data_IF_721202154036
#
_entry.id   IF_721202154036
#
_cell.length_a   1.000
_cell.length_b   1.000
_cell.length_c   1.000
_cell.angle_alpha   90.00
_cell.angle_beta   90.00
_cell.angle_gamma   90.00
#
_symmetry.space_group_name_H-M   'P 1'
#
loop_
_entity.id
_entity.type
_entity.pdbx_description
1 polymer ?
#
# COMPACT_ATOMS: atom_id res chain seq x y z
N UNK A 1 31.86 8.43 -0.75
CA UNK A 1 31.07 8.29 -1.76
C UNK A 1 31.72 7.12 -3.02
N UNK A 2 32.35 6.34 -2.13
CA UNK A 2 32.76 5.23 -3.01
C UNK A 2 31.86 4.08 -2.80
N UNK A 3 31.18 3.80 -1.35
CA UNK A 3 30.66 2.96 -0.90
C UNK A 3 28.82 2.27 -1.44
N UNK A 4 28.62 3.23 -2.15
CA UNK A 4 27.09 2.85 -2.52
C UNK A 4 26.97 2.66 -4.27
N UNK A 5 28.14 2.52 -4.64
CA UNK A 5 27.96 1.81 -5.81
C UNK A 5 27.58 0.21 -5.70
N UNK A 6 28.36 0.27 -4.84
CA UNK A 6 27.94 -1.84 -4.63
C UNK A 6 26.48 -2.58 -4.64
N UNK A 7 26.27 -1.23 -3.69
CA UNK A 7 24.17 -1.81 -3.57
C UNK A 7 23.50 -1.93 -4.92
N UNK A 8 23.50 -1.43 -5.83
CA UNK A 8 23.28 -1.07 -7.42
C UNK A 8 23.76 -1.85 -8.32
N UNK A 9 24.35 -2.37 -8.29
CA UNK A 9 25.52 -3.11 -8.89
C UNK A 9 25.25 -4.94 -8.66
N UNK A 10 24.87 -5.12 -7.71
CA UNK A 10 24.66 -6.56 -7.47
C UNK A 10 23.18 -7.10 -8.08
N UNK A 11 22.20 -6.18 -8.20
CA UNK A 11 20.94 -6.56 -8.89
C UNK A 11 20.66 -6.54 -10.68
N UNK A 12 22.03 -6.30 -10.75
CA UNK A 12 22.24 -5.88 -12.68
C UNK A 12 22.40 -7.52 -13.27
N UNK A 13 22.80 -8.48 -12.46
CA UNK A 13 23.49 -9.24 -12.83
C UNK A 13 22.88 -10.59 -13.10
N UNK A 14 21.56 -10.71 -12.73
CA UNK A 14 20.97 -12.39 -13.29
C UNK A 14 19.28 -11.88 -13.85
N UNK A 15 19.47 -11.00 -14.46
CA UNK A 15 18.01 -11.17 -15.53
C UNK A 15 17.85 -12.17 -17.10
N UNK A 16 18.70 -12.89 -16.65
CA UNK A 16 18.55 -13.83 -18.16
C UNK A 16 18.29 -15.17 -17.81
N UNK A 17 16.68 -15.52 -17.77
CA UNK A 17 16.58 -16.60 -17.93
C UNK A 17 15.23 -17.10 -16.47
N UNK A 18 14.06 -16.75 -16.84
CA UNK A 18 13.52 -17.98 -16.13
C UNK A 18 11.65 -17.20 -15.96
N UNK A 19 10.85 -17.74 -17.03
CA UNK A 19 9.54 -17.45 -16.83
C UNK A 19 8.83 -15.75 -16.33
N UNK A 20 8.53 -15.58 -17.35
CA UNK A 20 7.52 -14.16 -17.13
C UNK A 20 5.79 -14.47 -16.41
N UNK A 21 5.76 -13.76 -16.00
CA UNK A 21 4.17 -13.89 -14.63
C UNK A 21 3.35 -14.12 -15.86
N UNK A 22 2.65 -15.02 -16.39
CA UNK A 22 1.73 -15.23 -16.85
C UNK A 22 0.04 -14.71 -16.17
N UNK A 23 -0.53 -13.93 -16.76
CA UNK A 23 -2.01 -13.75 -16.20
C UNK A 23 -2.32 -14.81 -16.56
N UNK A 24 -3.71 -15.06 -15.12
CA UNK A 24 -4.35 -17.07 -15.56
C UNK A 24 -5.32 -16.42 -17.23
N UNK A 25 -5.34 -17.62 -17.66
CA UNK A 25 -5.69 -17.88 -19.01
C UNK A 25 -7.24 -17.47 -18.85
N UNK A 26 -7.29 -16.47 -19.54
CA UNK A 26 -8.78 -16.05 -19.51
C UNK A 26 -8.93 -14.28 -18.48
N UNK A 27 -8.20 -14.28 -18.01
CA UNK A 27 -7.98 -12.25 -17.40
C UNK A 27 -8.16 -11.41 -18.36
N UNK A 28 -9.14 -10.44 -18.05
CA UNK A 28 -8.79 -9.31 -18.90
C UNK A 28 -7.73 -8.60 -18.71
N UNK A 29 -6.59 -8.32 -20.03
CA UNK A 29 -5.58 -7.60 -19.88
C UNK A 29 -5.95 -5.94 -19.47
N UNK A 30 -5.58 -5.40 -18.82
CA UNK A 30 -5.73 -3.82 -18.26
C UNK A 30 -4.19 -3.44 -18.95
N UNK A 31 -4.19 -2.42 -19.98
CA UNK A 31 -3.29 -1.86 -19.76
C UNK A 31 -2.83 -1.20 -19.16
N UNK A 32 -1.09 -1.51 -18.40
CA UNK A 32 -0.13 -0.73 -17.43
C UNK A 32 -0.05 0.67 -17.42
N UNK A 33 -0.30 1.31 -18.56
CA UNK A 33 -0.35 2.91 -18.46
C UNK A 33 1.29 2.69 -19.40
N UNK A 34 2.21 1.90 -18.93
CA UNK A 34 3.37 1.92 -18.98
C UNK A 34 4.34 2.09 -20.36
N UNK A 35 3.91 2.87 -21.52
CA UNK A 35 4.17 3.42 -22.50
C UNK A 35 5.70 4.05 -22.60
N UNK A 36 6.86 3.28 -23.33
CA UNK A 36 7.67 3.83 -22.84
C UNK A 36 7.53 5.10 -24.65
N UNK A 37 7.19 6.25 -23.36
CA UNK A 37 7.07 7.34 -24.61
C UNK A 37 8.64 7.75 -25.18
N UNK A 38 9.33 6.77 -26.12
CA UNK A 38 10.42 7.16 -27.02
C UNK A 38 9.34 8.41 -27.90
N UNK A 39 9.33 9.79 -27.39
CA UNK A 39 8.78 11.16 -27.88
C UNK A 39 8.77 12.24 -27.20
N UNK A 40 9.47 12.97 -28.22
CA UNK A 40 9.49 14.40 -27.33
C UNK A 40 8.13 15.02 -27.08
N UNK A 41 7.33 15.06 -26.05
CA UNK A 41 6.17 15.44 -25.37
C UNK A 41 7.60 16.98 -24.94
N UNK A 42 6.48 17.94 -25.39
CA UNK A 42 7.32 19.37 -25.15
C UNK A 42 6.68 19.44 -23.54
N UNK A 43 7.80 19.70 -22.82
CA UNK A 43 7.67 20.54 -21.19
C UNK A 43 6.19 20.96 -21.12
N UNK A 44 5.16 20.74 -21.58
CA UNK A 44 3.54 21.46 -21.78
C UNK A 44 2.68 20.32 -21.18
N UNK A 45 2.85 18.96 -22.25
CA UNK A 45 1.54 17.93 -21.83
C UNK A 45 1.75 17.27 -20.39
N UNK A 46 2.34 17.21 -19.42
CA UNK A 46 2.61 16.81 -18.10
C UNK A 46 2.52 17.37 -17.09
N UNK A 47 2.42 18.62 -16.92
CA UNK A 47 1.96 19.43 -16.19
C UNK A 47 0.42 19.49 -15.68
N UNK A 48 -0.61 19.20 -16.64
CA UNK A 48 -2.02 19.48 -16.55
C UNK A 48 -3.10 17.96 -16.59
N UNK A 49 -2.83 17.01 -16.32
CA UNK A 49 -3.46 15.75 -15.85
C UNK A 49 -3.52 15.78 -14.55
N UNK A 50 -4.41 16.70 -14.10
CA UNK A 50 -4.79 16.46 -12.78
C UNK A 50 -4.50 16.54 -11.30
N UNK A 51 -3.93 17.73 -11.05
CA UNK A 51 -3.64 18.56 -9.51
C UNK A 51 -5.29 18.90 -8.89
N UNK A 52 -5.78 18.66 -7.95
CA UNK A 52 -6.98 18.90 -7.54
C UNK A 52 -7.86 18.81 -8.27
N UNK A 53 -9.31 19.25 -8.63
CA UNK A 53 -10.66 19.22 -9.11
C UNK A 53 -10.86 18.30 -10.35
N UNK A 54 -9.90 18.02 -11.03
CA UNK A 54 -9.95 17.12 -12.02
C UNK A 54 -10.42 15.98 -12.35
N UNK A 55 -11.35 15.48 -13.07
CA UNK A 55 -11.69 14.08 -12.89
C UNK A 55 -11.85 13.50 -14.34
N UNK A 56 -11.06 12.27 -14.89
CA UNK A 56 -10.95 11.66 -16.26
C UNK A 56 -12.21 10.98 -16.54
N UNK A 57 -12.63 11.32 -17.61
CA UNK A 57 -13.76 10.76 -18.71
C UNK A 57 -13.83 9.05 -17.78
N UNK A 58 -15.19 8.51 -17.76
CA UNK A 58 -15.58 8.20 -17.34
C UNK A 58 -15.09 6.61 -18.25
N UNK A 59 -15.15 6.48 -19.66
CA UNK A 59 -14.51 5.67 -20.00
C UNK A 59 -12.95 5.21 -20.00
N UNK A 60 -12.14 6.32 -19.48
CA UNK A 60 -10.47 5.98 -19.03
C UNK A 60 -11.06 5.07 -17.82
N UNK A 61 -11.30 6.10 -16.72
CA UNK A 61 -11.89 5.31 -15.17
C UNK A 61 -12.22 3.73 -15.54
N UNK A 62 -12.71 3.33 -16.59
CA UNK A 62 -13.32 1.83 -16.83
C UNK A 62 -12.71 1.03 -17.17
N UNK A 63 -11.50 1.97 -18.17
CA UNK A 63 -10.48 0.84 -18.89
C UNK A 63 -9.60 0.62 -17.85
N UNK A 64 -9.67 1.12 -16.53
CA UNK A 64 -8.39 0.85 -15.50
C UNK A 64 -9.40 -0.55 -14.75
N UNK A 65 -10.27 -1.00 -15.03
CA UNK A 65 -11.43 -1.71 -14.03
C UNK A 65 -11.00 -3.32 -15.18
N UNK A 66 -10.37 -4.01 -14.38
CA UNK A 66 -10.72 -5.76 -14.68
C UNK A 66 -11.02 -7.04 -14.19
N UNK A 67 -11.53 -8.03 -14.53
CA UNK A 67 -11.54 -9.20 -13.73
C UNK A 67 -10.65 -10.54 -14.03
N UNK A 68 -10.83 -11.15 -13.36
CA UNK A 68 -10.07 -12.87 -13.01
C UNK A 68 -11.09 -12.92 -14.25
N UNK A 69 -12.17 -13.19 -14.15
CA UNK A 69 -13.16 -14.14 -15.04
C UNK A 69 -13.98 -13.12 -16.12
N UNK A 70 -14.56 -13.34 -17.01
CA UNK A 70 -15.16 -12.11 -17.63
C UNK A 70 -16.26 -11.82 -17.18
N UNK A 71 -16.93 -12.89 -17.30
CA UNK A 71 -18.27 -13.15 -16.27
C UNK A 71 -18.55 -13.84 -14.96
N UNK A 72 -18.91 -12.93 -14.16
CA UNK A 72 -19.23 -13.67 -12.66
C UNK A 72 -19.78 -14.61 -12.76
N UNK A 73 -19.27 -15.39 -11.56
CA UNK A 73 -20.16 -16.72 -11.56
C UNK A 73 -21.19 -16.67 -10.30
N UNK A 74 -22.47 -16.26 -10.73
CA UNK A 74 -24.15 -16.39 -10.12
C UNK A 74 -23.66 -16.90 -8.69
N UNK A 75 -22.96 -17.61 -8.27
CA UNK A 75 -22.91 -18.76 -6.94
C UNK A 75 -21.89 -17.91 -6.41
N UNK A 76 -20.85 -17.17 -6.79
CA UNK A 76 -19.91 -16.24 -6.00
C UNK A 76 -20.42 -16.01 -5.01
N UNK A 77 -19.80 -15.79 -3.39
CA UNK A 77 -20.22 -15.08 -2.51
C UNK A 77 -20.49 -13.15 -2.56
N UNK A 78 -19.67 -13.02 -3.39
CA UNK A 78 -19.52 -11.51 -3.03
C UNK A 78 -18.62 -11.27 -3.98
N UNK A 79 -18.19 -9.95 -4.80
CA UNK A 79 -17.55 -9.36 -5.92
C UNK A 79 -16.09 -8.78 -4.80
N UNK A 80 -14.96 -9.27 -4.36
CA UNK A 80 -14.00 -8.54 -4.22
C UNK A 80 -12.94 -7.59 -4.84
N UNK A 81 -12.80 -6.34 -4.88
CA UNK A 81 -12.11 -5.81 -5.16
C UNK A 81 -10.35 -5.32 -4.81
N UNK A 82 -9.56 -5.99 -5.74
CA UNK A 82 -7.62 -5.59 -5.25
C UNK A 82 -7.41 -4.31 -5.94
N UNK A 83 -6.74 -3.47 -5.05
CA UNK A 83 -6.14 -2.25 -4.99
C UNK A 83 -4.73 -2.36 -4.71
N UNK A 84 -3.45 -2.44 -5.90
CA UNK A 84 -2.34 -2.20 -5.52
C UNK A 84 -1.92 -1.45 -5.04
N UNK A 85 -0.46 -1.49 -4.94
CA UNK A 85 0.68 -0.17 -3.86
C UNK A 85 1.28 0.46 -5.12
N UNK A 86 2.17 1.48 -4.58
CA UNK A 86 3.03 1.90 -5.28
C UNK A 86 4.24 0.82 -6.80
N UNK A 87 4.12 1.39 -8.10
CA UNK A 87 5.00 0.53 -8.66
C UNK A 87 5.14 -0.86 -9.12
N UNK A 88 3.35 -1.37 -8.77
CA UNK A 88 3.41 -2.73 -9.18
C UNK A 88 1.87 -2.85 -9.94
N UNK A 89 2.57 -3.86 -10.54
CA UNK A 89 0.95 -4.42 -11.50
C UNK A 89 0.08 -5.30 -10.54
N UNK A 90 -1.21 -5.10 -10.87
CA UNK A 90 -1.93 -6.36 -10.22
C UNK A 90 -1.03 -7.59 -9.70
N UNK A 91 -0.70 -8.24 -11.10
CA UNK A 91 -0.53 -9.52 -11.02
C UNK A 91 1.15 -9.96 -10.37
N UNK A 92 2.22 -8.24 -10.35
CA UNK A 92 3.07 -8.76 -9.55
C UNK A 92 3.07 -8.75 -8.01
N UNK A 93 1.65 -8.07 -7.76
CA UNK A 93 1.53 -8.11 -6.15
C UNK A 93 0.22 -9.23 -6.37
N UNK A 94 -0.51 -9.57 -6.57
CA UNK A 94 -1.69 -10.54 -6.24
C UNK A 94 -1.64 -11.61 -6.83
N UNK A 95 -1.24 -12.08 -7.92
CA UNK A 95 -1.37 -13.11 -9.18
C UNK A 95 -1.06 -14.08 -8.67
N UNK A 96 0.34 -14.14 -7.64
CA UNK A 96 0.39 -15.51 -6.88
C UNK A 96 -0.18 -15.76 -4.97
N UNK A 97 -0.86 -15.03 -5.09
CA UNK A 97 -1.56 -14.74 -3.45
C UNK A 97 -3.02 -14.74 -3.42
N UNK A 98 -3.65 -13.32 -3.23
CA UNK A 98 -4.80 -13.39 -2.99
C UNK A 98 -5.90 -13.21 -4.61
N UNK A 99 -5.79 -13.92 -5.69
CA UNK A 99 -6.02 -14.03 -6.65
C UNK A 99 -6.14 -15.17 -7.10
N UNK A 100 -5.82 -16.26 -7.12
CA UNK A 100 -5.91 -17.57 -6.81
C UNK A 100 -6.82 -18.12 -5.50
N UNK A 101 -5.90 -17.53 -4.24
CA UNK A 101 -6.57 -17.43 -2.94
C UNK A 101 -8.08 -17.28 -2.96
N UNK A 102 -8.58 -16.06 -3.50
CA UNK A 102 -9.57 -16.06 -3.61
C UNK A 102 -10.78 -16.11 -4.16
N UNK A 103 -10.29 -16.93 -5.89
CA UNK A 103 -10.94 -17.35 -6.68
C UNK A 103 -11.63 -18.53 -6.33
N UNK A 104 -10.34 -19.65 -5.62
CA UNK A 104 -10.72 -20.89 -5.06
C UNK A 104 -11.82 -21.01 -3.50
N UNK A 105 -11.43 -20.12 -3.22
CA UNK A 105 -12.92 -19.82 -2.08
C UNK A 105 -14.13 -19.19 -2.64
N UNK A 106 -14.50 -18.73 -3.91
CA UNK A 106 -15.66 -18.56 -4.38
C UNK A 106 -15.96 -17.24 -4.53
N UNK A 107 -14.68 -16.46 -4.42
CA UNK A 107 -14.70 -15.31 -4.82
C UNK A 107 -15.14 -14.84 -6.10
N UNK A 108 -16.20 -13.45 -6.95
CA UNK A 108 -15.69 -12.90 -7.83
C UNK A 108 -14.45 -11.61 -7.73
N UNK A 109 -13.56 -11.96 -8.56
CA UNK A 109 -12.30 -11.10 -8.15
C UNK A 109 -12.14 -10.37 -9.27
N UNK A 110 -11.82 -8.99 -8.96
CA UNK A 110 -11.99 -8.08 -9.64
C UNK A 110 -10.75 -6.64 -9.50
N UNK A 111 -10.19 -5.93 -10.07
CA UNK A 111 -8.91 -5.27 -9.55
C UNK A 111 -9.38 -3.61 -10.25
N UNK A 112 -8.39 -3.03 -9.67
CA UNK A 112 -8.37 -1.74 -10.27
C UNK A 112 -6.81 -1.15 -11.12
N UNK A 113 -6.15 -1.45 -12.00
CA UNK A 113 -5.23 -0.91 -12.70
C UNK A 113 -4.65 0.60 -12.02
N UNK A 114 -3.72 0.90 -11.47
CA UNK A 114 -3.99 2.97 -11.07
C UNK A 114 -3.35 3.18 -12.74
N UNK A 115 -3.43 4.19 -13.38
CA UNK A 115 -2.44 4.95 -13.86
C UNK A 115 -0.92 4.88 -13.41
N UNK A 116 0.10 4.62 -14.26
CA UNK A 116 1.51 4.64 -13.20
C UNK A 116 1.87 3.80 -12.66
N UNK A 117 1.20 2.52 -12.67
CA UNK A 117 1.10 1.51 -11.82
C UNK A 117 1.29 1.97 -10.65
N UNK A 118 -0.03 3.09 -10.19
CA UNK A 118 0.35 3.54 -8.54
C UNK A 118 1.14 4.41 -7.95
N UNK A 119 1.92 5.36 -8.91
CA UNK A 119 3.00 5.87 -8.58
C UNK A 119 2.49 7.62 -8.39
N UNK A 120 1.59 8.01 -9.13
CA UNK A 120 0.67 9.13 -9.54
C UNK A 120 0.30 9.32 -8.22
N UNK A 121 -0.91 10.67 -8.18
CA UNK A 121 -1.49 11.36 -7.33
C UNK A 121 -2.45 10.30 -6.84
N UNK A 122 -2.77 10.26 -5.17
CA UNK A 122 -4.05 8.99 -4.99
C UNK A 122 -4.78 9.61 -4.61
N UNK A 123 -5.44 11.27 -4.41
CA UNK A 123 -6.97 11.36 -5.14
C UNK A 123 -7.26 10.96 -6.35
N UNK A 124 -6.27 11.07 -7.32
CA UNK A 124 -6.64 10.72 -8.99
C UNK A 124 -7.01 8.99 -8.61
N UNK A 125 -5.97 8.27 -8.45
CA UNK A 125 -6.17 7.00 -7.98
C UNK A 125 -7.37 6.58 -7.34
N UNK A 126 -7.77 7.14 -6.80
CA UNK A 126 -8.89 7.06 -5.57
C UNK A 126 -10.61 7.27 -6.70
N UNK A 127 -10.29 8.35 -7.77
CA UNK A 127 -11.42 8.09 -8.60
C UNK A 127 -11.50 6.60 -9.32
N UNK A 128 -10.10 6.38 -9.72
CA UNK A 128 -10.15 4.69 -10.30
C UNK A 128 -10.55 3.61 -9.70
N UNK A 129 -10.45 3.79 -8.36
CA UNK A 129 -11.00 2.45 -6.97
C UNK A 129 -12.69 3.00 -7.01
N UNK A 130 -13.06 4.32 -6.77
CA UNK A 130 -14.19 4.39 -6.72
C UNK A 130 -15.29 4.08 -7.75
N UNK A 131 -14.97 4.18 -8.90
CA UNK A 131 -15.38 3.35 -10.17
C UNK A 131 -15.20 1.95 -10.80
N UNK A 132 -14.30 1.35 -10.00
CA UNK A 132 -14.00 -0.22 -9.98
C UNK A 132 -15.01 -1.06 -9.32
N UNK A 133 -14.90 -0.19 -7.68
CA UNK A 133 -16.22 -0.15 -7.16
C UNK A 133 -17.63 -0.61 -7.16
N UNK A 134 -18.28 0.60 -8.36
CA UNK A 134 -19.57 0.39 -9.01
C UNK A 134 -19.56 -0.61 -9.78
N UNK A 135 -18.30 -0.43 -10.95
CA UNK A 135 -18.46 -1.98 -11.91
C UNK A 135 -18.41 -3.40 -11.08
N UNK A 136 -17.62 -3.32 -10.40
CA UNK A 136 -17.44 -4.71 -9.30
C UNK A 136 -19.16 -5.22 -8.53
N UNK A 137 -19.51 -3.89 -8.29
CA UNK A 137 -21.05 -4.27 -7.52
C UNK A 137 -21.81 -4.71 -8.42
N UNK A 138 -22.01 -4.09 -9.79
CA UNK A 138 -22.64 -4.29 -10.76
C UNK A 138 -22.92 -5.52 -10.95
N UNK A 139 -21.55 -6.53 -11.09
CA UNK A 139 -22.07 -7.91 -11.49
C UNK A 139 -22.85 -8.93 -10.71
N UNK A 140 -22.53 -8.36 -9.71
CA UNK A 140 -23.52 -9.73 -8.91
C UNK A 140 -25.15 -8.93 -8.22
N UNK A 141 -24.73 -7.48 -7.69
CA UNK A 141 -25.62 -6.43 -7.42
C UNK A 141 -25.46 -6.88 -5.88
N UNK A 142 -24.47 -6.92 -5.12
CA UNK A 142 -24.18 -7.37 -3.81
C UNK A 142 -22.85 -6.63 -3.70
N UNK A 143 -23.05 -6.20 -2.57
CA UNK A 143 -22.07 -5.36 -1.64
C UNK A 143 -21.17 -5.74 -1.62
N UNK A 144 -19.61 -5.36 -2.37
CA UNK A 144 -18.19 -5.43 -2.44
C UNK A 144 -17.10 -5.59 -1.32
N UNK A 145 -16.44 -6.20 -1.10
CA UNK A 145 -15.09 -6.03 -0.44
C UNK A 145 -14.16 -5.60 -1.21
N UNK A 146 -12.84 -4.87 -0.44
CA UNK A 146 -12.31 -4.04 -1.06
C UNK A 146 -10.46 -4.59 -0.17
N UNK A 147 -9.83 -4.87 -0.86
CA UNK A 147 -8.25 -5.49 -0.20
C UNK A 147 -7.36 -4.19 -1.13
N UNK A 148 -6.87 -3.60 0.30
CA UNK A 148 -5.49 -2.79 -0.84
C UNK A 148 -4.55 -3.22 0.12
N UNK A 149 -3.42 -3.15 -0.65
CA UNK A 149 -1.90 -3.04 -0.72
C UNK A 149 -0.96 -1.98 -0.67
N UNK A 150 -0.30 -1.56 0.70
CA UNK A 150 0.57 -0.58 0.43
C UNK A 150 0.12 0.75 0.24
N UNK A 151 0.46 1.43 -0.73
CA UNK A 151 -0.25 2.64 -1.11
C UNK A 151 -1.63 2.64 -1.50
N UNK A 152 -2.25 1.46 -1.96
CA UNK A 152 -3.24 1.11 -2.33
C UNK A 152 -4.36 1.18 -1.25
N UNK A 153 -3.96 1.33 -0.55
CA UNK A 153 -4.82 1.34 1.07
C UNK A 153 -5.39 2.41 1.82
N UNK A 154 -4.15 3.66 1.32
CA UNK A 154 -5.12 5.07 1.15
C UNK A 154 -5.57 5.52 0.26
N UNK A 155 -5.25 5.28 -1.20
CA UNK A 155 -6.13 5.69 -2.12
C UNK A 155 -7.70 4.64 -2.22
N UNK A 156 -7.66 3.54 -1.76
CA UNK A 156 -9.46 2.87 -1.41
C UNK A 156 -10.16 3.60 -0.33
N UNK A 157 -8.79 4.17 0.46
CA UNK A 157 -10.31 5.05 1.92
C UNK A 157 -10.12 6.21 1.81
N UNK A 158 -9.38 7.14 0.59
CA UNK A 158 -9.85 8.09 0.10
C UNK A 158 -10.95 7.90 -1.39
N UNK A 159 -11.43 7.15 -1.74
CA UNK A 159 -12.53 6.52 -2.88
C UNK A 159 -13.85 6.59 -1.78
N UNK A 160 -13.48 5.59 -0.62
CA UNK A 160 -14.67 5.00 -0.04
C UNK A 160 -15.19 6.58 1.02
N UNK A 161 -14.41 7.57 1.41
CA UNK A 161 -14.36 8.48 2.05
C UNK A 161 -15.27 9.82 1.53
N UNK A 162 -14.70 9.78 -0.05
CA UNK A 162 -14.74 11.17 -0.84
C UNK A 162 -16.01 10.84 -1.82
N UNK A 163 -16.76 9.25 -2.42
CA UNK A 163 -17.55 9.14 -2.96
C UNK A 163 -18.44 8.23 -2.25
N UNK A 164 -19.53 9.01 -1.97
CA UNK A 164 -20.60 8.08 -1.25
C UNK A 164 -21.53 7.58 -2.06
N UNK A 165 -21.30 7.19 -3.58
CA UNK A 165 -21.96 6.51 -4.33
C UNK A 165 -20.87 4.80 -4.23
N UNK A 166 -19.89 5.06 -3.98
CA UNK A 166 -19.29 3.69 -3.83
C UNK A 166 -18.94 3.19 -2.62
N UNK A 167 -19.02 3.87 -1.65
CA UNK A 167 -19.40 3.89 -0.42
C UNK A 167 -20.00 3.05 0.37
N UNK A 168 -21.29 3.21 -0.30
CA UNK A 168 -22.53 2.82 0.03
C UNK A 168 -22.53 1.38 -0.57
N UNK A 169 -21.68 0.73 -1.69
CA UNK A 169 -21.64 -0.39 -2.14
C UNK A 169 -20.30 -1.56 -1.54
N UNK A 170 -19.92 -0.88 -0.50
CA UNK A 170 -18.82 -1.37 0.15
C UNK A 170 -19.27 -2.03 1.65
N UNK A 171 -18.98 -3.01 2.36
CA UNK A 171 -19.05 -3.99 3.45
C UNK A 171 -17.82 -4.21 4.00
N UNK A 172 -16.65 -4.29 3.40
CA UNK A 172 -15.62 -4.77 4.26
C UNK A 172 -14.00 -4.06 3.42
N UNK A 173 -13.47 -3.73 4.35
CA UNK A 173 -12.27 -2.76 3.80
C UNK A 173 -11.50 -3.51 4.52
N UNK A 174 -10.26 -4.37 3.91
CA UNK A 174 -8.96 -4.61 4.20
C UNK A 174 -7.63 -4.35 3.70
N UNK A 175 -6.92 -3.56 4.71
CA UNK A 175 -5.69 -2.88 4.21
C UNK A 175 -4.53 -3.96 5.01
N UNK A 176 -3.64 -4.07 3.84
CA UNK A 176 -2.73 -5.17 4.11
C UNK A 176 -1.17 -4.33 4.21
N UNK A 177 -0.38 -4.73 5.23
CA UNK A 177 0.67 -3.41 4.98
C UNK A 177 0.10 -1.71 4.59
N UNK A 178 -1.04 -1.30 4.49
CA UNK A 178 -1.08 -0.13 4.39
C UNK A 178 -0.39 1.36 5.00
N UNK A 179 0.19 2.02 4.14
CA UNK A 179 0.46 3.94 4.55
C UNK A 179 -0.64 4.68 4.64
N UNK A 180 -1.58 4.11 5.43
CA UNK A 180 -2.78 4.84 5.98
C UNK A 180 -2.87 6.24 6.71
N UNK A 181 -1.75 5.84 7.22
CA UNK A 181 -0.97 7.31 8.40
C UNK A 181 0.29 7.72 7.82
N UNK A 182 0.73 7.08 6.49
CA UNK A 182 2.13 7.55 5.94
C UNK A 182 3.02 6.68 6.29
N UNK A 183 4.20 7.14 5.94
CA UNK A 183 5.58 6.49 6.39
C UNK A 183 7.03 7.48 6.40
N UNK A 184 7.73 7.19 7.12
CA UNK A 184 8.54 8.59 8.06
C UNK A 184 9.65 8.06 6.96
N UNK A 185 9.75 6.66 5.89
CA UNK A 185 10.94 6.46 5.11
C UNK A 185 10.42 7.68 3.68
N UNK A 186 10.00 8.42 3.41
CA UNK A 186 10.35 9.30 2.45
C UNK A 186 10.53 10.33 2.49
N UNK A 187 11.00 11.08 4.00
CA UNK A 187 11.63 12.51 4.54
C UNK A 187 12.86 11.94 4.26
N UNK A 188 14.12 11.30 3.97
CA UNK A 188 15.34 11.64 3.94
C UNK A 188 15.47 11.39 2.57
N UNK A 189 14.88 11.15 1.90
CA UNK A 189 15.02 11.15 0.31
C UNK A 189 14.26 12.38 -0.30
N UNK A 190 13.24 13.01 0.06
CA UNK A 190 12.77 14.44 -0.43
C UNK A 190 13.55 15.50 0.22
N UNK A 191 14.24 15.24 1.12
CA UNK A 191 14.86 16.88 1.86
C UNK A 191 16.23 16.42 1.00
N UNK A 192 17.21 15.46 0.68
CA UNK A 192 18.11 15.54 -0.28
C UNK A 192 18.12 16.40 -1.21
N UNK A 193 16.88 15.72 -1.83
CA UNK A 193 16.69 16.49 -3.46
C UNK A 193 16.19 17.59 -3.62
N UNK A 194 15.24 17.93 -2.49
CA UNK A 194 14.20 19.39 -2.86
C UNK A 194 13.09 19.18 -2.99
N UNK A 195 12.80 18.08 -4.21
CA UNK A 195 12.27 18.20 -5.28
C UNK A 195 11.13 16.57 -5.10
N UNK A 196 9.93 16.18 -5.38
CA UNK A 196 9.58 14.97 -4.89
C UNK A 196 8.22 14.18 -5.40
N UNK A 197 8.00 13.27 -6.00
CA UNK A 197 6.84 12.82 -6.83
C UNK A 197 5.90 12.91 -6.13
N UNK A 198 4.85 13.25 -6.40
CA UNK A 198 3.32 13.74 -5.76
C UNK A 198 3.17 12.98 -4.41
N UNK A 199 2.76 10.98 -5.45
CA UNK A 199 2.70 10.53 -3.90
C UNK A 199 3.52 9.92 -2.86
N UNK A 200 5.23 10.57 -2.80
CA UNK A 200 5.88 10.95 -2.23
C UNK A 200 5.45 12.15 -1.06
N UNK A 201 4.90 13.31 -1.44
CA UNK A 201 4.41 14.24 -0.85
C UNK A 201 3.21 13.60 0.25
N UNK A 202 1.98 12.95 -0.39
CA UNK A 202 0.84 12.37 0.03
C UNK A 202 1.12 11.46 1.23
N UNK A 203 2.42 10.49 1.18
CA UNK A 203 2.46 9.48 1.76
C UNK A 203 3.50 9.91 3.03
N UNK A 204 3.83 11.32 2.66
CA UNK A 204 4.52 11.58 4.15
C UNK A 204 3.80 12.05 5.25
N UNK A 205 3.96 11.45 6.48
CA UNK A 205 2.75 11.42 7.36
C UNK A 205 2.05 13.09 7.87
N UNK A 206 2.70 13.96 7.66
CA UNK A 206 2.29 15.56 7.49
C UNK A 206 1.53 16.04 6.25
N UNK A 207 1.50 15.10 5.72
CA UNK A 207 0.48 15.86 3.85
C UNK A 207 -0.51 16.02 4.45
N UNK A 208 -0.83 16.93 3.65
CA UNK A 208 -2.18 17.59 3.91
C UNK A 208 -3.80 16.42 2.99
N UNK A 209 -2.68 15.44 2.38
CA UNK A 209 -3.71 14.06 1.83
C UNK A 209 -3.77 13.28 3.02
N UNK A 210 -3.12 13.42 4.00
CA UNK A 210 -3.31 12.25 4.63
C UNK A 210 -3.85 13.12 6.18
N UNK A 211 -3.95 14.22 6.23
CA UNK A 211 -4.53 15.18 7.15
C UNK A 211 -6.25 14.61 6.72
N UNK A 212 -6.57 15.13 5.72
CA UNK A 212 -8.04 14.68 5.14
C UNK A 212 -8.39 13.59 5.39
N UNK A 213 -7.82 12.60 5.20
CA UNK A 213 -7.68 11.17 5.00
C UNK A 213 -8.54 10.72 6.46
N UNK A 214 -7.58 10.99 7.08
CA UNK A 214 -7.82 10.64 8.28
C UNK A 214 -8.73 11.17 9.48
N UNK A 215 -9.73 12.19 8.88
CA UNK A 215 -9.97 13.61 9.63
C UNK A 215 -11.25 12.94 10.14
N UNK A 216 -11.89 12.06 9.99
CA UNK A 216 -12.94 10.95 10.27
C UNK A 216 -12.60 9.54 9.54
N UNK A 217 -13.35 8.61 10.76
CA UNK A 217 -13.51 7.56 10.55
C UNK A 217 -14.38 7.05 8.72
N UNK A 218 -14.22 5.90 8.10
CA UNK A 218 -14.88 5.32 7.35
C UNK A 218 -16.45 5.16 7.24
N UNK A 219 -17.23 5.42 6.81
CA UNK A 219 -18.58 5.07 6.48
C UNK A 219 -18.66 4.03 7.71
N UNK A 220 -20.25 4.15 8.45
CA UNK A 220 -20.38 2.98 9.45
C UNK A 220 -20.61 1.71 8.92
N UNK A 221 -20.90 1.85 7.40
CA UNK A 221 -21.80 0.40 6.71
C UNK A 221 -20.34 -0.64 6.29
N UNK A 222 -19.20 0.24 6.73
CA UNK A 222 -17.91 -0.65 6.23
C UNK A 222 -16.92 -1.05 7.30
N UNK A 223 -16.50 -2.05 7.30
CA UNK A 223 -16.16 -2.97 8.55
C UNK A 223 -14.18 -3.25 7.74
N UNK A 224 -13.73 -2.03 9.02
CA UNK A 224 -12.44 -1.62 8.35
C UNK A 224 -11.39 -2.32 8.76
N UNK A 225 -10.58 -3.41 8.71
CA UNK A 225 -9.80 -4.07 9.00
C UNK A 225 -8.34 -3.68 8.69
N UNK A 226 -7.47 -3.23 9.44
CA UNK A 226 -5.74 -3.22 8.99
C UNK A 226 -5.24 -4.09 9.34
N UNK A 227 -4.51 -4.96 8.72
CA UNK A 227 -3.49 -6.05 8.93
C UNK A 227 -1.89 -5.83 8.36
N UNK A 228 -0.99 -5.68 9.35
CA UNK A 228 0.12 -5.24 9.36
C UNK A 228 1.30 -5.82 9.91
N UNK A 229 2.72 -5.80 10.05
CA UNK A 229 3.75 -6.60 10.64
C UNK A 229 4.37 -5.29 11.22
N UNK A 230 4.60 -5.40 12.53
CA UNK A 230 5.71 -4.53 13.21
C UNK A 230 6.71 -4.31 12.68
N UNK A 231 7.59 -5.81 11.46
CA UNK A 231 8.71 -6.11 11.40
C UNK A 231 8.58 -5.23 9.21
N UNK A 232 7.80 -4.66 8.88
CA UNK A 232 7.71 -3.99 8.08
C UNK A 232 8.62 -2.93 8.10
N UNK A 233 9.67 -2.74 6.86
CA UNK A 233 11.20 -2.31 6.70
C UNK A 233 10.58 -0.82 5.91
N UNK A 234 9.34 -1.59 5.39
CA UNK A 234 9.08 -0.14 4.80
C UNK A 234 7.64 0.84 4.84
N UNK A 235 7.54 0.37 6.02
CA UNK A 235 5.89 0.61 6.36
C UNK A 235 6.38 1.42 7.93
N UNK A 236 6.80 2.29 8.67
CA UNK A 236 7.36 2.68 9.90
C UNK A 236 6.69 4.05 10.28
N UNK A 237 6.32 4.38 11.63
CA UNK A 237 6.37 2.73 12.75
C UNK A 237 4.45 2.60 12.16
N UNK A 238 5.00 0.94 11.91
CA UNK A 238 4.04 -0.10 11.96
C UNK A 238 2.45 0.59 12.51
N UNK A 239 2.36 0.29 13.86
CA UNK A 239 1.52 0.25 14.14
C UNK A 239 0.72 1.45 14.30
N UNK A 240 1.22 2.86 14.16
CA UNK A 240 0.78 4.68 13.86
C UNK A 240 0.18 4.42 12.18
N UNK A 241 1.38 3.74 11.19
CA UNK A 241 1.38 4.15 9.97
C UNK A 241 0.24 3.11 9.32
N UNK A 242 -0.21 1.95 9.84
CA UNK A 242 -1.12 0.98 9.31
C UNK A 242 -2.37 1.01 9.97
N UNK A 243 -2.29 2.32 11.11
CA UNK A 243 -3.84 2.39 11.58
C UNK A 243 -4.71 3.14 11.11
N UNK A 244 -6.58 2.62 10.83
CA UNK A 244 -7.71 3.01 10.48
C UNK A 244 -8.09 3.23 11.78
N UNK A 245 -8.59 5.22 11.92
CA UNK A 245 -9.39 5.47 12.41
C UNK A 245 -10.82 4.37 12.61
N UNK A 246 -11.10 4.27 14.18
CA UNK A 246 -12.53 3.13 13.70
C UNK A 246 -12.62 1.89 13.55
N UNK A 247 -11.76 1.42 12.82
CA UNK A 247 -11.30 0.18 12.35
C UNK A 247 -10.93 -0.74 13.15
N UNK A 248 -10.60 -2.22 12.65
CA UNK A 248 -9.54 -2.98 13.96
C UNK A 248 -8.49 -3.34 13.38
N UNK A 249 -7.45 -2.83 14.44
CA UNK A 249 -5.99 -2.97 13.42
C UNK A 249 -4.80 -4.08 14.08
N UNK A 250 -4.81 -4.74 13.11
CA UNK A 250 -4.40 -6.37 13.85
C UNK A 250 -2.62 -5.98 13.22
N UNK A 251 -1.56 -6.33 14.36
CA UNK A 251 -0.53 -7.01 13.71
C UNK A 251 -0.25 -8.34 13.56
N UNK A 252 0.26 -9.20 12.76
CA UNK A 252 0.23 -10.65 12.79
C UNK A 252 1.04 -10.83 14.36
N UNK A 253 1.84 -10.10 14.60
CA UNK A 253 2.27 -10.69 15.53
C UNK A 253 1.55 -10.76 17.00
N UNK A 254 0.42 -10.08 16.93
CA UNK A 254 -0.18 -10.29 18.44
C UNK A 254 -1.27 -12.03 18.34
N UNK A 255 -0.99 -12.43 16.67
CA UNK A 255 -1.83 -13.95 16.86
C UNK A 255 -0.69 -14.74 16.62
N UNK A 256 0.67 -14.24 15.80
CA UNK A 256 1.94 -15.37 15.49
C UNK A 256 3.17 -14.60 16.31
N UNK A 257 3.15 -14.24 17.42
CA UNK A 257 4.61 -13.55 18.02
C UNK A 257 5.64 -13.78 17.06
N UNK A 258 5.96 -15.31 16.47
CA UNK A 258 7.52 -15.25 15.99
C UNK A 258 7.57 -15.51 14.56
N UNK A 259 6.22 -14.79 13.49
CA UNK A 259 5.82 -14.39 12.03
C UNK A 259 6.52 -13.14 11.91
N UNK A 260 7.60 -13.08 11.34
CA UNK A 260 8.42 -11.38 10.56
C UNK A 260 8.41 -11.56 9.33
N UNK A 261 7.03 -10.74 8.73
CA UNK A 261 6.58 -10.55 7.32
C UNK A 261 7.39 -9.24 7.45
N UNK A 262 7.66 -8.50 6.51
CA UNK A 262 8.62 -7.92 6.10
C UNK A 262 7.01 -7.52 5.20
N UNK A 263 7.14 -5.46 4.24
CA UNK A 263 5.71 -5.20 3.98
C UNK A 263 5.29 -6.10 2.08
N UNK A 264 6.15 -6.94 1.37
CA UNK A 264 5.90 -7.65 0.48
C UNK A 264 5.48 -8.95 0.96
N UNK A 265 6.05 -9.30 1.78
CA UNK A 265 6.03 -10.82 2.47
C UNK A 265 4.72 -11.18 3.10
N UNK A 266 3.91 -9.87 3.72
CA UNK A 266 3.09 -10.09 4.45
C UNK A 266 1.97 -10.41 3.08
N UNK A 267 2.25 -10.14 1.83
CA UNK A 267 1.35 -10.73 1.18
C UNK A 267 1.27 -12.52 1.22
N UNK A 268 2.81 -13.13 1.21
CA UNK A 268 2.40 -14.00 1.43
C UNK A 268 2.09 -14.98 2.80
N UNK A 269 2.02 -14.49 3.77
CA UNK A 269 2.13 -14.36 5.10
C UNK A 269 0.56 -15.07 5.59
N UNK A 270 0.97 -16.54 6.26
CA UNK A 270 -0.30 -17.06 6.06
C UNK A 270 -1.35 -16.54 7.42
N UNK A 271 -1.07 -16.01 8.85
CA UNK A 271 -1.78 -14.92 9.21
C UNK A 271 -2.30 -14.12 9.13
N UNK A 272 -1.95 -13.30 7.95
CA UNK A 272 -2.17 -12.29 7.06
C UNK A 272 -3.82 -12.67 6.30
N UNK A 273 -3.22 -14.07 5.46
CA UNK A 273 -4.19 -14.52 4.68
C UNK A 273 -5.67 -14.92 5.58
N UNK A 274 -5.27 -15.48 6.55
CA UNK A 274 -6.22 -15.92 7.82
C UNK A 274 -6.97 -14.86 8.01
N UNK A 275 -6.34 -14.07 8.62
CA UNK A 275 -7.11 -12.70 9.04
C UNK A 275 -7.86 -11.89 7.86
N UNK A 276 -7.17 -11.99 6.43
CA UNK A 276 -7.76 -11.05 5.35
C UNK A 276 -9.48 -11.85 4.93
N UNK A 277 -9.42 -13.56 5.09
CA UNK A 277 -10.24 -14.13 4.78
C UNK A 277 -11.36 -14.41 5.96
N UNK A 278 -10.87 -13.88 7.13
CA UNK A 278 -12.01 -14.10 8.31
C UNK A 278 -12.71 -12.53 8.78
N UNK A 279 -12.17 -11.54 8.32
CA UNK A 279 -13.09 -10.49 7.44
C UNK A 279 -14.07 -10.89 6.52
N UNK A 280 -13.52 -11.36 5.08
CA UNK A 280 -14.42 -11.49 4.07
C UNK A 280 -15.75 -12.79 4.55
N UNK A 281 -15.74 -13.50 5.25
CA UNK A 281 -16.54 -14.61 5.35
C UNK A 281 -17.46 -14.09 6.61
N UNK A 282 -17.34 -13.47 7.86
CA UNK A 282 -18.23 -12.72 8.95
C UNK A 282 -18.55 -11.68 8.96
N UNK A 283 -19.54 -11.35 9.70
CA UNK A 283 -20.18 -9.96 9.90
C UNK A 283 -18.91 -9.39 10.66
N UNK A 284 -18.88 -8.07 10.72
CA UNK A 284 -17.61 -7.73 11.18
C UNK A 284 -16.42 -7.37 10.48
N UNK A 285 -15.36 -6.68 11.25
CA UNK A 285 -13.69 -6.60 10.90
C UNK A 285 -13.28 -8.11 10.99
N UNK A 286 -12.12 -8.56 10.60
CA UNK A 286 -11.24 -9.20 11.02
C UNK A 286 -11.32 -9.47 12.57
N UNK A 287 -11.63 -10.97 12.81
CA UNK A 287 -11.08 -11.11 14.72
C UNK A 287 -10.54 -12.12 14.89
N UNK A 288 -9.08 -11.89 15.66
CA UNK A 288 -8.07 -13.35 15.90
C UNK A 288 -8.61 -14.01 16.66
N UNK A 289 -9.78 -13.98 17.29
CA UNK A 289 -10.12 -14.97 18.27
C UNK A 289 -10.87 -16.42 17.37
N UNK A 290 -11.55 -15.78 16.30
CA UNK A 290 -11.95 -16.48 15.53
C UNK A 290 -11.05 -17.69 14.39
N UNK A 291 -10.37 -17.59 14.20
CA UNK A 291 -8.57 -18.03 13.97
C UNK A 291 -8.25 -19.11 14.80
N UNK A 292 -8.42 -18.55 16.33
CA UNK A 292 -7.35 -19.42 17.27
C UNK A 292 -8.39 -21.23 17.59
N UNK A 293 -7.28 -21.65 17.63
CA UNK A 293 -5.67 -21.67 17.75
C UNK A 293 -5.31 -21.88 16.83
N UNK A 294 -4.24 -20.13 15.90
CA UNK A 294 -3.41 -20.11 14.63
C UNK A 294 -2.94 -21.71 14.50
N UNK A 295 -2.25 -21.68 13.39
CA UNK A 295 -1.13 -22.46 13.18
C UNK A 295 0.44 -21.55 12.92
N UNK A 296 0.73 -21.00 14.00
CA UNK A 296 2.06 -20.29 13.45
C UNK A 296 3.07 -21.11 13.34
N UNK A 297 3.15 -22.21 13.23
CA UNK A 297 4.48 -23.03 12.26
C UNK A 297 4.45 -23.11 10.95
N UNK A 298 3.11 -22.54 10.81
CA UNK A 298 2.62 -22.55 9.06
C UNK A 298 2.95 -20.60 8.45
N UNK A 299 4.31 -20.49 7.81
CA UNK A 299 4.16 -19.47 7.55
C UNK A 299 3.50 -18.74 6.31
N UNK A 300 3.61 -19.36 5.35
CA UNK A 300 3.01 -19.29 4.04
C UNK A 300 1.82 -19.76 3.89
N UNK A 301 1.14 -18.96 3.19
CA UNK A 301 -0.59 -18.83 2.85
C UNK A 301 -0.60 -20.06 1.74
N UNK A 302 -1.56 -20.49 1.69
CA UNK A 302 -2.31 -21.50 0.53
C UNK A 302 -1.68 -20.43 -0.69
N UNK A 303 -1.38 -21.58 -2.21
CA UNK A 303 -0.63 -21.04 -3.40
C UNK A 303 0.96 -20.16 -3.35
N UNK A 304 1.09 -19.84 -1.86
CA UNK A 304 2.24 -18.87 -1.76
C UNK A 304 3.96 -19.63 -1.45
N UNK A 305 4.59 -19.66 -1.82
CA UNK A 305 6.32 -19.73 -2.20
C UNK A 305 7.07 -18.59 -1.93
N UNK A 306 8.57 -18.91 -1.60
CA UNK A 306 9.06 -17.77 -1.61
C UNK A 306 10.01 -17.64 -2.76
N UNK A 307 9.35 -18.23 -4.40
CA UNK A 307 10.14 -17.97 -5.48
C UNK A 307 8.66 -17.10 -6.09
N UNK A 308 7.67 -17.01 -5.27
CA UNK A 308 6.81 -15.81 -6.07
C UNK A 308 7.85 -14.56 -5.31
N UNK A 309 8.69 -14.46 -4.51
CA UNK A 309 9.55 -12.83 -4.38
C UNK A 309 10.49 -12.38 -5.56
N UNK A 310 10.36 -13.63 -6.50
CA UNK A 310 10.75 -13.61 -8.01
C UNK A 310 9.86 -12.70 -8.73
N UNK A 311 8.53 -11.93 -8.50
CA UNK A 311 7.88 -11.51 -9.24
C UNK A 311 8.06 -9.92 -8.97
N UNK A 312 8.04 -10.11 -7.33
CA UNK A 312 8.36 -8.31 -6.96
C UNK A 312 9.69 -8.17 -7.96
N UNK A 313 11.08 -8.61 -8.37
CA UNK A 313 11.72 -8.87 -9.06
C UNK A 313 11.68 -7.88 -9.88
N UNK A 314 10.63 -8.63 -10.84
CA UNK A 314 9.84 -7.75 -12.33
C UNK A 314 9.24 -6.57 -11.77
N UNK A 315 9.00 -6.16 -10.82
CA UNK A 315 9.04 -4.92 -10.54
C UNK A 315 9.49 -3.42 -10.47
N UNK A 316 10.82 -4.11 -10.22
CA UNK A 316 11.70 -3.36 -10.84
C UNK A 316 11.97 -2.12 -11.18
N UNK A 317 11.66 -2.50 -13.03
CA UNK A 317 11.66 -1.60 -13.80
C UNK A 317 10.23 -0.62 -13.49
N UNK A 318 9.29 -0.55 -12.97
CA UNK A 318 8.26 0.36 -12.21
C UNK A 318 8.98 1.40 -11.01
N UNK A 319 9.28 0.81 -10.24
CA UNK A 319 10.60 1.26 -9.22
C UNK A 319 11.40 2.05 -9.54
N UNK A 320 12.11 1.68 -11.24
CA UNK A 320 13.03 2.86 -11.76
C UNK A 320 12.72 3.68 -12.74
N UNK A 321 11.25 3.68 -13.12
CA UNK A 321 10.01 4.57 -13.51
C UNK A 321 10.26 5.56 -13.01
N UNK A 322 9.77 5.47 -11.47
CA UNK A 322 9.57 6.14 -10.06
C UNK A 322 10.68 7.55 -10.58
N UNK A 323 11.55 7.15 -11.04
CA UNK A 323 12.93 8.45 -10.96
C UNK A 323 12.57 9.37 -12.34
N UNK A 324 11.17 8.98 -12.98
CA UNK A 324 11.23 9.83 -14.16
C UNK A 324 9.48 10.19 -14.09
N UNK A 325 9.23 10.47 -12.83
CA UNK A 325 7.49 11.02 -12.23
C UNK A 325 7.73 12.36 -12.32
N UNK A 326 7.04 12.87 -12.41
CA UNK A 326 7.32 14.48 -12.19
C UNK A 326 7.79 14.60 -10.70
N UNK A 327 8.37 16.05 -10.24
CA UNK A 327 8.78 16.19 -8.94
C UNK A 327 8.22 17.97 -8.74
N UNK A 328 7.64 18.05 -7.25
CA UNK A 328 7.47 19.14 -6.95
C UNK A 328 8.18 19.71 -5.97
N UNK A 329 7.96 20.78 -5.55
CA UNK A 329 8.95 21.71 -4.51
C UNK A 329 7.62 21.61 -3.12
N UNK A 330 6.31 21.16 -3.19
CA UNK A 330 5.87 20.61 -2.34
C UNK A 330 4.54 19.76 -2.56
N UNK A 331 3.69 19.41 -1.64
CA UNK A 331 2.41 18.70 -1.80
C UNK A 331 2.06 19.23 -2.50
N UNK A 332 1.24 19.09 -3.97
CA UNK A 332 0.37 19.63 -4.58
C UNK A 332 -1.44 19.72 -4.08
N UNK A 333 -1.89 20.65 -4.32
CA UNK A 333 -3.15 20.78 -4.09
C UNK A 333 -4.51 19.92 -3.87
N UNK A 334 -4.95 20.14 -2.76
CA UNK A 334 -6.00 18.90 -2.53
C UNK A 334 -6.96 19.00 -3.51
N UNK A 335 -7.66 18.40 -3.94
CA UNK A 335 -9.10 18.38 -4.75
C UNK A 335 -10.23 19.17 -3.87
N UNK A 336 -10.85 20.07 -4.20
CA UNK A 336 -11.95 21.02 -3.30
C UNK A 336 -12.75 20.42 -2.60
N UNK A 337 -13.30 19.63 -2.39
CA UNK A 337 -14.28 18.61 -1.60
C UNK A 337 -13.22 18.34 -0.44
N UNK A 338 -11.87 18.10 -0.82
CA UNK A 338 -11.53 17.20 1.08
C UNK A 338 -10.91 18.61 1.40
N UNK A 339 -10.60 19.97 0.99
CA UNK A 339 -9.94 20.82 1.27
C UNK A 339 -10.20 21.49 2.70
N UNK A 340 -11.19 21.20 3.12
CA UNK A 340 -12.00 21.41 4.11
C UNK A 340 -11.79 20.43 5.58
N UNK A 341 -11.46 19.23 5.07
CA UNK A 341 -10.91 18.11 6.34
C UNK A 341 -9.53 18.32 6.29
N UNK A 342 -8.65 19.39 6.05
CA UNK A 342 -7.40 19.14 6.36
C UNK A 342 -7.44 19.85 7.53
N UNK A 343 -7.10 18.69 8.64
CA UNK A 343 -7.13 19.27 10.47
C UNK A 343 -5.66 19.76 10.61
N UNK A 344 -5.83 20.76 11.69
CA UNK A 344 -4.34 20.85 12.31
C UNK A 344 -3.32 19.58 12.52
N UNK A 345 -2.63 19.40 11.93
CA UNK A 345 -1.54 17.95 12.54
C UNK A 345 -1.00 17.73 13.80
N UNK A 346 -1.91 18.38 14.71
CA UNK A 346 -1.21 18.34 16.19
C UNK A 346 -2.35 17.62 17.04
N UNK A 347 -3.76 17.64 16.66
CA UNK A 347 -4.72 17.37 17.15
C UNK A 347 -5.11 15.71 17.55
N UNK A 348 -4.38 14.98 16.54
CA UNK A 348 -4.70 13.63 16.44
C UNK A 348 -3.89 12.78 16.36
N UNK A 349 -2.96 12.35 17.31
CA UNK A 349 -1.94 11.42 17.72
C UNK A 349 -1.80 10.81 16.24
N UNK A 350 -0.82 11.62 15.42
CA UNK A 350 -0.26 11.65 14.33
C UNK A 350 1.31 11.48 14.92
N UNK A 351 2.21 10.63 13.81
CA UNK A 351 3.01 10.56 13.46
C UNK A 351 3.59 11.33 13.79
N UNK A 352 4.00 12.37 15.05
CA UNK A 352 4.85 14.09 15.45
C UNK A 352 6.26 14.03 14.83
N UNK A 353 7.00 13.16 14.54
CA UNK A 353 8.28 13.42 14.08
C UNK A 353 8.85 12.58 13.28
N UNK A 354 9.40 12.65 12.10
CA UNK A 354 10.44 12.18 11.61
C UNK A 354 11.51 11.07 12.53
N UNK A 355 11.89 10.11 11.68
CA UNK A 355 13.77 10.02 12.35
C UNK A 355 14.51 10.40 12.89
N UNK A 356 14.55 11.51 12.49
CA UNK A 356 15.53 12.42 13.39
C UNK A 356 15.44 12.58 14.56
N UNK A 357 14.28 12.18 15.49
CA UNK A 357 14.12 12.54 17.14
C UNK A 357 14.98 11.33 17.36
N UNK A 358 14.59 10.29 16.53
CA UNK A 358 15.03 8.88 17.54
C UNK A 358 17.03 8.71 16.80
N UNK A 359 17.18 9.16 16.13
CA UNK A 359 18.41 9.23 15.71
C UNK A 359 19.09 10.23 16.38
N UNK A 360 18.62 11.06 17.11
CA UNK A 360 19.29 11.40 18.31
C UNK A 360 19.34 11.18 19.62
N UNK A 361 18.25 10.34 19.51
CA UNK A 361 17.69 9.41 20.69
C UNK A 361 19.01 8.15 20.96
N UNK A 362 19.11 7.44 19.89
CA UNK A 362 20.19 6.08 20.16
C UNK A 362 21.69 7.07 19.57
N UNK A 363 21.57 8.16 19.32
CA UNK A 363 23.18 8.30 19.14
C UNK A 363 23.61 9.27 21.02
N UNK A 364 22.28 9.42 21.26
CA UNK A 364 22.34 9.84 22.96
C UNK A 364 22.65 8.73 23.81
N UNK A 365 22.47 7.86 23.33
CA UNK A 365 22.32 6.36 24.49
C UNK A 365 23.81 5.72 24.07
N UNK A 366 24.26 5.52 23.01
CA UNK A 366 25.50 5.11 22.37
C UNK A 366 26.22 6.34 22.88
N UNK A 367 26.34 7.47 22.72
CA UNK A 367 27.35 8.36 23.28
C UNK A 367 27.37 8.13 24.92
N UNK A 368 26.35 7.81 25.75
CA UNK A 368 26.28 7.81 26.94
C UNK A 368 27.14 5.87 27.13
N UNK A 369 27.43 5.73 26.49
CA UNK A 369 27.50 4.25 27.24
C UNK A 369 29.14 4.36 26.76
N UNK A 370 29.45 5.29 26.23
CA UNK A 370 31.43 5.55 25.38
C UNK A 370 31.89 6.39 26.50
N UNK A 371 31.20 7.05 27.51
CA UNK A 371 32.06 7.84 28.26
C UNK A 371 32.22 7.46 29.73
N UNK A 372 31.79 6.06 29.67
CA UNK A 372 31.30 5.83 31.25
C UNK A 372 33.04 4.50 31.40
N UNK A 373 33.71 4.69 30.94
CA UNK A 373 34.69 3.53 31.18
C UNK A 373 36.14 3.86 31.10
N UNK A 374 36.81 4.78 31.63
CA UNK A 374 38.53 5.19 32.04
C UNK A 374 38.78 6.08 33.41
N UNK A 375 38.62 5.07 33.98
CA UNK A 375 39.07 5.94 35.55
C UNK A 375 40.13 4.48 35.99
N UNK A 376 41.03 4.16 35.38
CA UNK A 376 41.93 3.22 35.87
C UNK A 376 43.53 4.26 36.46
N UNK A 377 43.88 4.02 37.32
CA UNK A 377 44.31 4.17 38.19
C UNK A 377 46.00 3.86 37.96
N UNK A 378 46.68 4.98 37.48
CA UNK A 378 48.45 5.02 37.25
C UNK A 378 49.07 4.96 38.15
N UNK A 379 49.46 3.77 39.39
CA UNK A 379 50.37 4.23 40.40
C UNK A 379 51.45 3.39 39.44
N UNK A 380 52.75 4.87 39.80
CA UNK A 380 54.40 4.34 39.72
C UNK A 380 54.98 4.57 41.33
N UNK A 381 55.71 3.62 41.10
CA UNK A 381 56.14 2.85 41.88
C UNK A 381 57.82 3.61 42.00
N UNK A 382 58.18 4.53 43.41
CA UNK A 382 59.64 4.59 44.03
C UNK A 382 59.51 5.17 45.37
#
# INVERSE_FOLDING_TARGET
MFRFKWILAAIGAVVVALGGVVAPAGAQEVPNGSSLLVGSSTAHGLDAYAMGDYVPPVEELNSAFGCAEPTADPAATKTVVLVSGVAADIFQTFGSNFIPQLTEQGFDVCWVQPPHSGRGDLTQTALYVAQGIKLAQARLGRDVSVIGHSAGTPAAMWAMRYDASAAALVDDFISLAGAVRGTTLIEPVCEVVVTCPVIAWQMHPRSKFLQALNAAPLPENIDATSIFSKTDPGIQPAHLASSILGGTNIPVQDVCPNQYAGHITLLLNNTAYQLAFDALNNDGPANPARIAPADCGRLLAPHTNLLNLVSVLHAAPEYLAALGEPRYLSEPELPSYARGDVVDPHEHGGIAEGSSARLAEASSTVGSGLVGSSTTTLGSSF
#
